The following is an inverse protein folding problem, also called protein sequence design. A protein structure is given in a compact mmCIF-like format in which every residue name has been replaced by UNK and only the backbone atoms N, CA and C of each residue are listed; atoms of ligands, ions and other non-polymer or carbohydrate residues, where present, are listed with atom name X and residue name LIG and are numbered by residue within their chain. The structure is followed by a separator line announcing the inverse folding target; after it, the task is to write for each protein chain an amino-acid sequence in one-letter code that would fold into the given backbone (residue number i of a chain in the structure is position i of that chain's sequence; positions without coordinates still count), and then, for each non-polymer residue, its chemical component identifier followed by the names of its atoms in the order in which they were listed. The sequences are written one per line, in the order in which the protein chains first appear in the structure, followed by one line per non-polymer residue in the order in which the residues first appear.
data_IF_011081850105
#
_entry.id   IF_011081850105
#
_cell.length_a   1.000
_cell.length_b   1.000
_cell.length_c   1.000
_cell.angle_alpha   90.00
_cell.angle_beta   90.00
_cell.angle_gamma   90.00
#
_symmetry.space_group_name_H-M   'P 1'
#
loop_
_entity.id
_entity.type
_entity.pdbx_description
1 polymer ?
#
# COMPACT_ATOMS: atom_id res chain seq x y z
N UNK A 1 -46.68 6.72 -74.70
CA UNK A 1 -45.47 6.00 -73.83
C UNK A 1 -45.43 5.58 -72.67
N UNK A 2 -45.78 6.76 -71.40
CA UNK A 2 -45.31 6.73 -70.38
C UNK A 2 -45.66 6.29 -69.20
N UNK A 3 -46.91 5.90 -69.41
CA UNK A 3 -48.16 5.10 -68.23
C UNK A 3 -47.80 4.16 -67.88
N UNK A 4 -47.41 2.89 -68.93
CA UNK A 4 -46.89 1.86 -68.17
C UNK A 4 -45.45 1.47 -67.58
N UNK A 5 -44.70 2.59 -67.35
CA UNK A 5 -43.56 3.15 -67.18
C UNK A 5 -43.29 3.13 -65.81
N UNK A 6 -44.63 4.42 -65.21
CA UNK A 6 -44.75 4.78 -63.82
C UNK A 6 -46.02 3.95 -63.27
N UNK A 7 -46.88 3.23 -64.06
CA UNK A 7 -47.51 1.94 -63.28
C UNK A 7 -46.57 0.77 -63.18
N UNK A 8 -45.37 0.38 -63.81
CA UNK A 8 -44.60 -0.38 -63.56
C UNK A 8 -43.58 0.03 -62.52
N UNK A 9 -42.77 0.52 -62.09
CA UNK A 9 -42.31 1.20 -60.97
C UNK A 9 -42.89 1.18 -59.94
N UNK A 10 -44.40 1.83 -60.15
CA UNK A 10 -44.69 1.29 -58.37
C UNK A 10 -45.30 0.18 -57.96
N UNK A 11 -45.61 -0.62 -59.07
CA UNK A 11 -45.39 -2.42 -59.13
C UNK A 11 -44.33 -2.72 -58.34
N UNK A 12 -43.20 -2.46 -58.72
CA UNK A 12 -42.13 -2.75 -58.39
C UNK A 12 -41.41 -2.33 -57.28
N UNK A 13 -41.52 -0.93 -57.16
CA UNK A 13 -41.86 -0.25 -55.38
C UNK A 13 -42.89 -0.97 -54.45
N UNK A 14 -43.56 -1.43 -54.57
CA UNK A 14 -44.88 -2.13 -53.80
C UNK A 14 -44.53 -3.23 -52.65
N UNK A 15 -43.61 -3.64 -53.87
CA UNK A 15 -42.90 -5.26 -53.03
C UNK A 15 -41.42 -5.02 -52.32
N UNK A 16 -41.00 -3.80 -52.84
CA UNK A 16 -39.54 -3.11 -51.72
C UNK A 16 -40.41 -2.30 -50.76
N UNK A 17 -41.48 -1.92 -50.79
CA UNK A 17 -41.88 -1.44 -49.63
C UNK A 17 -42.24 -2.56 -48.81
N UNK A 18 -43.22 -3.15 -48.98
CA UNK A 18 -43.62 -4.33 -48.11
C UNK A 18 -42.46 -4.79 -47.68
N UNK A 19 -41.72 -5.47 -48.38
CA UNK A 19 -40.05 -6.21 -47.71
C UNK A 19 -39.35 -5.40 -46.63
N UNK A 20 -39.38 -3.82 -46.61
CA UNK A 20 -38.76 -3.16 -46.12
C UNK A 20 -39.91 -2.88 -44.55
N UNK A 21 -41.42 -2.82 -44.70
CA UNK A 21 -41.99 -2.94 -43.67
C UNK A 21 -42.21 -3.91 -42.73
N UNK A 22 -42.23 -5.16 -43.49
CA UNK A 22 -41.47 -7.02 -42.57
C UNK A 22 -40.09 -6.67 -42.05
N UNK A 23 -39.22 -6.24 -42.41
CA UNK A 23 -37.91 -6.26 -42.31
C UNK A 23 -37.94 -5.20 -41.01
N UNK A 24 -39.00 -4.22 -41.09
CA UNK A 24 -38.82 -3.06 -39.51
C UNK A 24 -39.56 -3.65 -38.46
N UNK A 25 -40.85 -4.47 -38.98
CA UNK A 25 -41.79 -5.49 -38.15
C UNK A 25 -40.98 -5.97 -37.48
N UNK A 26 -40.47 -6.98 -38.11
CA UNK A 26 -39.10 -7.86 -37.46
C UNK A 26 -38.36 -7.31 -36.61
N UNK A 27 -37.76 -6.30 -37.16
CA UNK A 27 -36.85 -5.64 -35.97
C UNK A 27 -37.40 -4.82 -34.82
N UNK A 28 -38.58 -4.77 -35.09
CA UNK A 28 -39.79 -4.08 -33.71
C UNK A 28 -39.46 -5.25 -32.71
N UNK A 29 -40.46 -5.91 -33.34
CA UNK A 29 -40.45 -7.46 -32.82
C UNK A 29 -39.43 -8.17 -31.94
N UNK A 30 -38.41 -8.42 -32.88
CA UNK A 30 -37.11 -8.68 -31.79
C UNK A 30 -36.23 -7.49 -30.85
N UNK A 31 -36.49 -6.66 -31.35
CA UNK A 31 -36.04 -5.57 -30.50
C UNK A 31 -36.60 -5.59 -28.87
N UNK A 32 -38.22 -5.82 -29.15
CA UNK A 32 -39.04 -5.82 -27.96
C UNK A 32 -39.09 -7.12 -27.15
N UNK A 33 -38.82 -8.43 -28.26
CA UNK A 33 -38.32 -10.07 -27.23
C UNK A 33 -37.27 -9.21 -26.46
N UNK A 34 -36.02 -8.84 -27.25
CA UNK A 34 -34.83 -8.87 -26.42
C UNK A 34 -34.72 -7.57 -25.55
N UNK A 35 -35.54 -6.63 -25.33
CA UNK A 35 -35.60 -5.75 -24.27
C UNK A 35 -35.06 -5.95 -23.22
N UNK A 36 -35.82 -7.25 -22.55
CA UNK A 36 -35.22 -7.32 -21.22
C UNK A 36 -33.78 -7.44 -21.18
N UNK A 37 -32.98 -8.45 -21.88
CA UNK A 37 -31.72 -9.18 -22.09
C UNK A 37 -30.61 -7.61 -22.59
N UNK A 38 -31.00 -6.56 -23.12
CA UNK A 38 -30.64 -5.17 -23.60
C UNK A 38 -30.79 -4.46 -21.78
N UNK A 39 -31.77 -4.48 -21.36
CA UNK A 39 -31.74 -3.77 -20.10
C UNK A 39 -31.11 -4.31 -18.88
N UNK A 40 -30.96 -5.86 -18.88
CA UNK A 40 -30.49 -6.71 -18.34
C UNK A 40 -28.77 -6.25 -18.27
N UNK A 41 -28.41 -6.36 -19.38
CA UNK A 41 -26.90 -6.27 -19.40
C UNK A 41 -26.57 -4.84 -19.23
N UNK A 42 -27.50 -3.53 -19.49
CA UNK A 42 -27.16 -2.56 -18.99
C UNK A 42 -27.07 -2.03 -17.47
N UNK A 43 -28.07 -2.72 -17.12
CA UNK A 43 -27.85 -2.74 -15.35
C UNK A 43 -26.86 -3.15 -15.07
N UNK A 44 -26.26 -4.47 -15.30
CA UNK A 44 -24.94 -5.12 -14.88
C UNK A 44 -24.01 -4.58 -15.13
N UNK A 45 -23.98 -3.74 -16.48
CA UNK A 45 -22.20 -2.77 -16.70
C UNK A 45 -22.40 -1.46 -15.42
N UNK A 46 -23.63 -1.14 -15.24
CA UNK A 46 -23.83 0.05 -14.53
C UNK A 46 -23.43 -0.75 -13.03
N UNK A 47 -23.68 -1.77 -12.40
CA UNK A 47 -23.28 -2.12 -10.98
C UNK A 47 -21.95 -2.22 -11.49
N UNK A 48 -21.43 -3.33 -12.18
CA UNK A 48 -19.92 -3.44 -12.30
C UNK A 48 -19.08 -2.18 -12.27
N UNK A 49 -19.58 -1.10 -12.73
CA UNK A 49 -19.31 0.36 -13.02
C UNK A 49 -19.10 1.12 -11.51
N UNK A 50 -20.20 0.80 -10.93
CA UNK A 50 -20.41 1.12 -9.49
C UNK A 50 -19.28 0.54 -8.42
N UNK A 51 -19.10 -1.16 -8.75
CA UNK A 51 -18.49 -1.49 -8.03
C UNK A 51 -16.54 -0.66 -8.31
N UNK A 52 -16.09 -0.61 -9.29
CA UNK A 52 -15.00 -0.34 -8.95
C UNK A 52 -15.07 0.76 -8.57
N UNK A 53 -16.16 2.24 -8.70
CA UNK A 53 -16.07 3.49 -8.05
C UNK A 53 -15.95 3.02 -6.82
N UNK A 54 -16.32 2.25 -6.25
CA UNK A 54 -16.54 2.15 -4.92
C UNK A 54 -15.59 1.72 -4.39
N UNK A 55 -14.87 0.56 -4.88
CA UNK A 55 -13.39 0.11 -4.72
C UNK A 55 -12.45 1.35 -4.85
N UNK A 56 -12.52 2.22 -5.80
CA UNK A 56 -11.58 3.42 -5.98
C UNK A 56 -11.79 4.42 -4.86
N UNK A 57 -13.05 4.71 -4.52
CA UNK A 57 -13.81 5.37 -3.31
C UNK A 57 -12.60 5.22 -1.82
N UNK A 58 -13.17 3.80 -1.56
CA UNK A 58 -12.32 2.71 -0.80
C UNK A 58 -11.53 2.72 -0.53
N UNK A 59 -10.50 2.70 -2.10
CA UNK A 59 -8.83 3.01 -1.56
C UNK A 59 -8.00 3.83 -1.78
N UNK A 60 -8.94 5.04 -2.21
CA UNK A 60 -8.31 6.27 -2.03
C UNK A 60 -7.72 7.42 -0.68
N UNK A 61 -8.83 6.67 0.15
CA UNK A 61 -7.84 7.52 1.47
C UNK A 61 -6.88 6.23 1.67
N UNK A 62 -6.95 5.23 1.94
CA UNK A 62 -5.63 4.45 2.14
C UNK A 62 -4.36 4.22 1.62
N UNK A 63 -4.54 4.77 0.35
CA UNK A 63 -3.50 5.38 -0.35
C UNK A 63 -2.85 6.50 -0.02
N UNK A 64 -3.44 7.71 0.26
CA UNK A 64 -2.67 8.76 0.28
C UNK A 64 -2.31 9.17 2.05
N UNK A 65 -2.88 8.21 2.69
CA UNK A 65 -2.33 8.28 4.25
C UNK A 65 -0.92 7.32 4.29
N UNK A 66 -0.97 6.04 3.38
CA UNK A 66 0.47 5.58 3.40
C UNK A 66 1.08 5.89 2.43
N UNK A 67 1.03 6.85 1.46
CA UNK A 67 2.00 7.53 1.26
C UNK A 67 2.48 9.01 2.05
N UNK A 68 1.76 9.14 2.43
CA UNK A 68 2.27 10.30 3.82
C UNK A 68 3.01 10.21 4.96
N UNK A 69 2.33 8.72 5.29
CA UNK A 69 2.99 8.54 6.42
C UNK A 69 4.64 7.87 6.41
N UNK A 70 4.46 7.31 4.84
CA UNK A 70 6.12 6.80 4.48
C UNK A 70 6.87 7.77 4.01
N UNK A 71 6.10 8.89 3.38
CA UNK A 71 7.15 10.66 3.24
C UNK A 71 7.64 11.23 4.81
N UNK A 72 6.46 11.23 5.65
CA UNK A 72 7.16 11.31 6.83
C UNK A 72 8.28 10.35 7.37
N UNK A 73 8.21 9.02 7.54
CA UNK A 73 9.03 8.22 8.25
C UNK A 73 10.29 8.87 7.34
N UNK A 74 10.10 8.50 5.57
CA UNK A 74 11.58 8.95 4.99
C UNK A 74 12.60 10.07 5.21
N UNK A 75 11.24 10.96 5.79
CA UNK A 75 11.70 12.08 6.06
C UNK A 75 12.26 12.29 7.72
N UNK A 76 11.97 11.69 9.04
CA UNK A 76 12.83 11.81 10.15
C UNK A 76 14.09 10.87 10.01
N UNK A 77 14.28 9.96 8.94
CA UNK A 77 15.58 9.04 8.82
C UNK A 77 16.44 10.11 8.11
N UNK A 78 15.64 10.61 7.06
CA UNK A 78 16.58 11.39 6.21
C UNK A 78 17.15 13.11 7.33
N UNK A 79 16.28 13.24 8.09
CA UNK A 79 16.90 14.33 9.02
C UNK A 79 17.81 14.03 10.53
N UNK A 80 17.69 12.89 10.32
CA UNK A 80 19.10 12.23 11.20
C UNK A 80 20.03 11.13 10.23
N UNK A 81 20.12 11.44 9.17
CA UNK A 81 20.98 10.08 8.20
C UNK A 81 21.87 9.93 9.09
N UNK A 82 23.09 10.42 9.34
CA UNK A 82 24.16 10.34 9.92
C UNK A 82 23.79 9.47 11.02
N UNK A 83 23.31 9.54 11.60
CA UNK A 83 22.66 8.74 13.43
C UNK A 83 22.21 7.37 13.05
N UNK A 84 21.33 7.19 12.13
CA UNK A 84 20.48 6.47 11.76
C UNK A 84 21.49 5.11 11.17
N UNK A 85 22.37 5.68 10.09
CA UNK A 85 23.93 4.95 9.38
C UNK A 85 24.53 4.57 10.41
N UNK A 86 24.95 5.55 11.63
CA UNK A 86 25.70 4.61 12.73
C UNK A 86 24.99 3.68 13.72
N UNK A 87 23.65 3.90 13.79
CA UNK A 87 23.09 2.97 13.99
C UNK A 87 23.23 1.73 13.83
N UNK A 88 22.95 1.66 12.33
CA UNK A 88 22.29 0.31 11.56
C UNK A 88 23.55 -0.65 11.50
N UNK A 89 24.69 -0.08 11.53
CA UNK A 89 25.95 -0.35 11.21
C UNK A 89 26.52 -0.93 12.55
N UNK A 90 26.35 -0.47 13.71
CA UNK A 90 26.34 -0.48 15.28
C UNK A 90 25.42 -1.81 15.73
N UNK A 91 24.65 -1.63 15.25
CA UNK A 91 23.51 -2.32 16.19
C UNK A 91 24.13 -3.68 15.96
N UNK A 92 24.13 -4.27 15.25
CA UNK A 92 24.40 -6.04 14.90
C UNK A 92 25.52 -6.70 16.26
N UNK A 93 26.65 -5.84 16.06
CA UNK A 93 27.58 -6.04 17.60
C UNK A 93 26.70 -5.68 18.33
N UNK A 94 26.20 -4.67 18.71
CA UNK A 94 25.94 -4.64 20.11
C UNK A 94 24.73 -5.70 20.50
N UNK A 95 23.89 -6.08 19.81
CA UNK A 95 22.79 -7.57 19.85
C UNK A 95 23.65 -8.47 19.85
N UNK A 96 24.89 -8.52 19.55
CA UNK A 96 25.84 -9.97 19.53
C UNK A 96 26.33 -9.91 20.90
N UNK A 97 27.14 -8.70 21.32
CA UNK A 97 27.42 -8.64 22.72
C UNK A 97 25.97 -9.27 23.84
N UNK A 98 25.07 -8.68 23.29
CA UNK A 98 23.97 -8.43 24.37
C UNK A 98 23.49 -9.82 24.34
N UNK A 99 23.19 -10.64 22.98
CA UNK A 99 22.75 -11.92 23.06
C UNK A 99 24.16 -13.11 24.17
N UNK A 100 25.34 -13.01 23.88
CA UNK A 100 26.40 -13.74 24.32
C UNK A 100 25.89 -13.63 25.59
N UNK A 101 25.86 -12.11 26.60
CA UNK A 101 25.75 -11.88 27.79
C UNK A 101 24.37 -12.45 28.36
N UNK A 102 23.34 -12.85 27.96
CA UNK A 102 21.54 -13.17 27.69
C UNK A 102 21.96 -15.00 27.77
N UNK A 103 23.06 -15.01 27.48
CA UNK A 103 23.24 -16.45 27.62
C UNK A 103 22.23 -17.57 28.73
N UNK A 104 22.25 -17.16 29.91
CA UNK A 104 22.02 -17.19 31.03
C UNK A 104 20.50 -16.88 31.14
N UNK A 105 20.15 -16.09 30.33
CA UNK A 105 18.34 -15.72 30.58
C UNK A 105 17.86 -15.03 31.68
N UNK A 106 18.25 -15.07 33.16
CA UNK A 106 17.61 -14.57 34.29
C UNK A 106 18.46 -13.21 34.72
N UNK A 107 20.08 -13.48 34.60
CA UNK A 107 20.90 -12.99 34.94
C UNK A 107 22.16 -12.73 33.84
N UNK A 108 23.19 -11.66 33.72
CA UNK A 108 24.20 -11.18 32.89
C UNK A 108 25.95 -11.78 33.82
N UNK A 109 25.82 -13.28 32.93
CA UNK A 109 27.35 -13.62 33.89
C UNK A 109 29.10 -12.86 33.53
N UNK A 110 28.51 -11.73 33.91
CA UNK A 110 29.87 -10.30 34.05
C UNK A 110 30.42 -10.40 35.55
N UNK A 111 31.43 -10.52 35.62
CA UNK A 111 32.43 -10.26 36.54
C UNK A 111 32.96 -8.35 36.71
N UNK A 112 32.19 -7.77 37.96
CA UNK A 112 32.23 -6.31 37.85
C UNK A 112 33.75 -6.53 38.60
N UNK A 113 34.75 -5.68 38.11
CA UNK A 113 36.06 -5.98 38.91
C UNK A 113 36.27 -4.15 39.03
N UNK A 114 35.44 -3.32 38.15
CA UNK A 114 35.60 -1.68 38.81
C UNK A 114 34.31 -1.33 38.19
N UNK A 115 34.01 -0.44 38.83
CA UNK A 115 32.64 0.70 38.41
C UNK A 115 32.95 2.04 38.56
N UNK A 116 33.32 2.52 37.64
CA UNK A 116 33.53 4.41 38.01
C UNK A 116 32.74 5.17 37.41
N UNK A 117 32.24 6.00 38.27
CA UNK A 117 31.08 6.95 37.90
C UNK A 117 31.68 8.03 37.32
N UNK A 118 31.64 8.65 36.49
CA UNK A 118 31.55 10.66 35.99
C UNK A 118 30.22 11.76 36.24
N UNK A 119 30.95 12.27 37.43
CA UNK A 119 30.15 13.35 37.40
C UNK A 119 30.69 14.45 37.89
N UNK A 120 29.59 15.61 37.54
CA UNK A 120 30.30 17.11 36.91
C UNK A 120 30.05 17.32 38.63
N UNK A 121 31.72 18.17 38.67
CA UNK A 121 31.61 18.85 40.03
C UNK A 121 31.61 19.83 40.02
N UNK A 122 31.54 20.86 41.20
CA UNK A 122 31.75 22.21 41.14
C UNK A 122 32.35 23.04 40.41
N UNK A 123 31.44 23.88 39.23
CA UNK A 123 32.19 24.37 38.33
C UNK A 123 32.42 23.34 36.88
N UNK A 124 31.56 22.22 36.45
CA UNK A 124 31.58 21.90 35.32
C UNK A 124 32.79 20.87 34.71
N UNK A 125 33.54 21.13 36.15
CA UNK A 125 34.97 19.54 35.64
C UNK A 125 34.32 18.26 35.87
N UNK A 126 35.20 17.13 34.93
CA UNK A 126 34.69 16.02 35.50
C UNK A 126 35.63 15.55 36.53
N UNK A 127 34.42 14.77 37.85
CA UNK A 127 34.72 13.91 38.61
C UNK A 127 34.59 12.72 38.79
N UNK A 128 35.66 11.98 38.42
CA UNK A 128 35.85 10.46 38.75
C UNK A 128 35.59 9.57 40.07
N UNK A 129 34.57 8.89 40.25
CA UNK A 129 34.66 8.23 41.56
C UNK A 129 34.33 6.80 41.60
N UNK A 130 35.37 6.53 42.29
CA UNK A 130 35.11 4.54 41.89
C UNK A 130 33.83 4.11 42.63
N UNK A 131 33.07 3.50 42.44
CA UNK A 131 32.13 2.77 43.02
C UNK A 131 32.25 1.54 43.76
N UNK A 132 32.42 0.64 43.21
CA UNK A 132 33.42 -0.35 43.01
C UNK A 132 34.66 -1.05 43.01
N UNK A 133 35.19 -1.85 43.29
CA UNK A 133 36.83 -1.67 43.10
C UNK A 133 37.69 -3.24 43.90
N UNK A 134 37.79 -4.31 42.98
CA UNK A 134 38.22 -5.33 43.95
C UNK A 134 39.77 -5.85 42.87
N UNK A 135 41.22 -5.29 44.01
CA UNK A 135 42.27 -5.30 43.52
C UNK A 135 42.92 -6.80 43.60
N UNK A 136 42.13 -7.86 44.03
CA UNK A 136 42.36 -9.40 43.98
C UNK A 136 41.40 -10.19 43.73
N UNK A 137 41.94 -11.62 43.72
CA UNK A 137 41.47 -12.64 43.12
C UNK A 137 41.44 -12.53 41.48
N UNK A 138 40.15 -12.52 40.63
CA UNK A 138 39.72 -12.70 39.30
C UNK A 138 40.19 -11.06 38.94
N UNK A 139 40.01 -10.17 39.91
CA UNK A 139 40.54 -8.81 39.31
C UNK A 139 41.93 -8.95 39.48
N UNK A 140 42.56 -9.24 39.89
CA UNK A 140 44.52 -8.87 40.00
C UNK A 140 45.01 -8.63 39.07
N UNK A 141 45.42 -7.40 39.42
CA UNK A 141 46.07 -6.60 38.11
C UNK A 141 47.29 -7.40 37.76
N UNK A 142 47.27 -7.52 35.93
CA UNK A 142 48.69 -8.37 35.39
C UNK A 142 49.44 -7.02 35.13
#
# INVERSE_FOLDING_TARGET
ANLNTVLGTFRDRDDEFGTALDALSGLVGELSRRRSDIATGAAYINAAAGSVADLLTEARQPINDTVTQTDRFAGQIMADHDYVDDLVRTLPDAYQILARQGLYGDYFGFYLCDAIIKLNGKGGQPVFTKLVGQDTGRCTPK
#
